data_IF_118521145043
#
_entry.id   IF_118521145043
#
_cell.length_a   1.000
_cell.length_b   1.000
_cell.length_c   1.000
_cell.angle_alpha   90.00
_cell.angle_beta   90.00
_cell.angle_gamma   90.00
#
_symmetry.space_group_name_H-M   'P 1'
#
loop_
_entity.id
_entity.type
_entity.pdbx_description
1 polymer ?
#
# COMPACT_ATOMS: atom_id res chain seq x y z
N UNK A 1 -12.46 10.65 1.76
CA UNK A 1 -13.84 11.06 2.69
C UNK A 1 -12.97 10.69 4.26
N UNK A 2 -12.58 11.18 5.00
CA UNK A 2 -11.85 11.03 5.87
C UNK A 2 -12.93 10.19 7.01
N UNK A 3 -13.89 10.54 7.12
CA UNK A 3 -15.15 9.74 7.93
C UNK A 3 -14.91 8.51 7.99
N UNK A 4 -14.80 7.56 6.54
CA UNK A 4 -14.96 6.62 6.13
C UNK A 4 -13.41 5.67 6.58
N UNK A 5 -12.28 6.46 6.34
CA UNK A 5 -11.13 6.05 6.68
C UNK A 5 -10.98 5.74 8.23
N UNK A 6 -11.61 6.39 9.22
CA UNK A 6 -11.61 6.62 10.46
C UNK A 6 -12.30 5.45 11.38
N UNK A 7 -13.72 4.88 10.36
CA UNK A 7 -14.72 4.15 10.81
C UNK A 7 -14.46 2.85 10.33
N UNK A 8 -13.92 2.30 9.53
CA UNK A 8 -12.51 1.19 9.16
C UNK A 8 -11.75 1.03 9.90
N UNK A 9 -10.53 2.00 10.41
CA UNK A 9 -9.41 2.32 11.43
C UNK A 9 -8.24 1.13 10.70
N UNK A 10 -8.25 0.80 9.54
CA UNK A 10 -7.35 0.00 8.75
C UNK A 10 -6.10 -0.44 9.25
N UNK A 11 -5.92 -1.51 9.25
CA UNK A 11 -4.24 -1.75 10.40
C UNK A 11 -3.64 -1.74 8.67
N UNK A 12 -3.70 -2.36 7.70
CA UNK A 12 -3.11 -2.51 6.56
C UNK A 12 -3.63 -1.73 5.47
N UNK A 13 -3.20 -1.08 4.53
CA UNK A 13 -3.88 -0.60 2.88
C UNK A 13 -2.76 -0.86 1.88
N UNK A 14 -3.60 -1.64 0.88
CA UNK A 14 -2.68 -1.75 -0.81
C UNK A 14 -3.84 -0.87 -1.95
N UNK A 15 -3.06 0.43 -2.02
CA UNK A 15 -3.22 0.90 -3.46
C UNK A 15 -3.05 0.17 -4.66
N UNK A 16 -3.98 -0.34 -5.56
CA UNK A 16 -3.97 -1.56 -6.53
C UNK A 16 -3.64 -0.46 -7.48
N UNK A 17 -3.43 0.69 -7.51
CA UNK A 17 -3.93 1.73 -9.06
C UNK A 17 -2.82 1.67 -9.75
N UNK A 18 -2.77 1.90 -10.72
CA UNK A 18 -2.00 2.21 -12.07
C UNK A 18 -1.06 3.09 -11.65
N UNK A 19 -0.11 3.64 -12.36
CA UNK A 19 0.84 4.79 -12.09
C UNK A 19 0.60 6.11 -12.14
N UNK A 20 -0.77 6.29 -13.05
CA UNK A 20 -1.34 7.25 -12.75
C UNK A 20 -2.55 7.91 -11.98
N UNK A 21 -3.26 6.46 -11.57
CA UNK A 21 -4.25 6.26 -11.33
C UNK A 21 -4.54 6.39 -9.52
N UNK A 22 -5.07 6.98 -8.85
CA UNK A 22 -5.26 6.68 -7.38
C UNK A 22 -4.29 7.34 -6.42
N UNK A 23 -4.03 6.94 -5.34
CA UNK A 23 -2.87 7.82 -4.60
C UNK A 23 -2.98 9.25 -4.37
N UNK A 24 -3.94 9.98 -4.28
CA UNK A 24 -4.51 11.28 -4.12
C UNK A 24 -4.32 12.00 -3.19
N UNK A 25 -3.55 13.05 -3.47
CA UNK A 25 -2.61 13.95 -2.13
C UNK A 25 -3.72 13.74 -1.08
N UNK A 26 -5.11 13.97 -0.70
CA UNK A 26 -5.87 13.83 0.51
C UNK A 26 -6.30 12.79 1.01
N UNK A 27 -6.38 11.73 0.16
CA UNK A 27 -6.68 10.22 0.62
C UNK A 27 -5.12 9.47 1.28
N UNK A 28 -4.10 9.98 0.57
CA UNK A 28 -2.53 9.55 1.27
C UNK A 28 -2.50 10.25 2.11
N UNK A 29 -2.57 11.65 2.15
CA UNK A 29 -3.02 12.47 3.67
C UNK A 29 -3.53 12.16 4.86
N UNK A 30 -4.88 11.69 4.55
CA UNK A 30 -5.76 11.07 5.32
C UNK A 30 -5.31 9.80 6.28
N UNK A 31 -4.99 8.96 5.16
CA UNK A 31 -4.65 7.54 5.95
C UNK A 31 -2.85 7.54 6.55
N UNK A 32 -2.24 8.64 5.78
CA UNK A 32 -0.91 8.98 6.85
C UNK A 32 -1.26 9.22 8.12
N UNK A 33 -2.41 10.27 8.66
CA UNK A 33 -3.01 10.90 9.57
C UNK A 33 -3.20 9.49 10.51
N UNK A 34 -4.32 8.43 10.36
CA UNK A 34 -4.58 7.32 10.80
C UNK A 34 -3.89 6.69 12.28
N UNK A 35 -4.61 6.83 13.47
CA UNK A 35 -3.37 6.26 14.21
C UNK A 35 -3.40 4.98 14.36
N UNK A 36 -3.96 3.87 13.95
CA UNK A 36 -3.64 2.63 13.51
C UNK A 36 -3.41 2.19 12.65
N UNK A 37 -2.83 2.96 11.61
CA UNK A 37 -2.67 2.42 10.29
C UNK A 37 -0.76 1.90 10.51
N UNK A 38 -0.85 0.64 10.19
CA UNK A 38 0.77 0.27 10.76
C UNK A 38 1.35 0.44 8.82
N UNK A 39 0.88 0.11 7.79
CA UNK A 39 1.41 -0.38 6.68
C UNK A 39 0.48 0.62 5.51
N UNK A 40 0.93 1.31 4.47
CA UNK A 40 0.48 1.41 3.25
C UNK A 40 1.43 0.75 1.87
N UNK A 41 0.98 -0.09 1.48
CA UNK A 41 1.30 -0.60 0.49
C UNK A 41 0.94 -0.38 -1.20
N UNK A 42 1.69 -0.42 -2.50
CA UNK A 42 1.62 0.29 -3.65
C UNK A 42 1.63 -0.78 -4.41
N UNK A 43 1.02 -0.70 -5.57
CA UNK A 43 1.14 -1.87 -6.38
C UNK A 43 1.87 -0.89 -7.54
N UNK A 44 1.07 0.36 -7.94
CA UNK A 44 2.28 0.63 -8.74
C UNK A 44 2.61 2.19 -7.72
N UNK A 45 4.27 2.57 -8.22
CA UNK A 45 4.71 3.99 -7.73
C UNK A 45 3.65 4.96 -8.65
N UNK A 46 3.69 5.72 -7.74
CA UNK A 46 2.87 7.00 -8.45
C UNK A 46 3.73 7.99 -9.34
N UNK A 47 3.59 7.94 -10.49
CA UNK A 47 4.02 8.66 -11.59
C UNK A 47 3.85 10.42 -11.58
N UNK A 48 2.43 10.75 -11.34
CA UNK A 48 2.19 12.28 -11.15
C UNK A 48 3.32 13.38 -10.46
N UNK A 49 3.17 14.27 -10.65
CA UNK A 49 4.11 15.53 -10.09
C UNK A 49 3.60 15.50 -8.58
N UNK A 50 2.42 14.93 -7.96
CA UNK A 50 2.43 14.80 -6.60
C UNK A 50 2.72 12.94 -5.88
N UNK A 51 3.69 12.84 -6.76
CA UNK A 51 4.47 11.51 -6.61
C UNK A 51 5.35 11.62 -5.06
N UNK A 52 6.04 12.28 -5.03
CA UNK A 52 7.26 12.62 -4.17
C UNK A 52 6.61 12.44 -2.80
N UNK A 53 5.20 13.26 -2.64
CA UNK A 53 4.58 13.17 -1.27
C UNK A 53 3.58 12.41 -0.87
N UNK A 54 3.03 11.50 -2.32
CA UNK A 54 1.86 10.48 -2.07
C UNK A 54 2.61 9.27 -2.07
N UNK A 55 3.68 8.92 -2.25
CA UNK A 55 4.03 7.54 -2.53
C UNK A 55 5.16 7.49 -0.79
N UNK A 56 4.86 5.56 -1.01
CA UNK A 56 5.14 5.20 0.42
C UNK A 56 7.01 4.91 0.08
N UNK A 57 7.41 4.35 0.89
CA UNK A 57 8.78 3.75 0.87
C UNK A 57 8.82 3.05 -0.33
N UNK A 58 9.81 2.67 -0.85
CA UNK A 58 10.53 2.15 -2.17
C UNK A 58 10.07 0.58 -2.03
N UNK A 59 10.44 0.13 -0.74
CA UNK A 59 10.45 -1.30 -0.50
C UNK A 59 8.90 -2.21 -0.58
N UNK A 60 7.90 -0.84 -0.28
CA UNK A 60 6.66 -0.91 -0.02
C UNK A 60 5.93 -1.16 -1.77
N UNK A 61 6.45 -0.64 -2.62
CA UNK A 61 6.27 -0.54 -4.11
C UNK A 61 6.59 -1.62 -4.81
N UNK A 62 5.26 -2.53 -5.21
CA UNK A 62 5.79 -3.67 -6.15
C UNK A 62 6.33 -3.32 -7.76
N UNK A 63 5.44 -2.12 -8.33
CA UNK A 63 6.03 -2.28 -9.70
C UNK A 63 6.96 -0.35 -9.99
N UNK A 64 8.46 -0.33 -9.91
CA UNK A 64 9.02 0.91 -9.88
C UNK A 64 8.82 1.56 -11.36
N UNK A 65 9.43 0.88 -12.00
CA UNK A 65 9.34 1.46 -13.58
C UNK A 65 8.88 2.36 -13.89
N UNK A 66 9.39 3.79 -15.01
CA UNK A 66 8.21 4.12 -15.89
C UNK A 66 7.48 3.29 -16.52
N UNK A 67 6.45 4.08 -17.46
CA UNK A 67 5.46 4.01 -18.01
C UNK A 67 5.35 3.00 -19.27
N UNK A 68 6.95 2.58 -19.44
CA UNK A 68 7.25 1.86 -20.83
C UNK A 68 7.53 0.07 -20.65
N UNK A 69 8.01 -0.08 -19.49
CA UNK A 69 7.97 -1.38 -18.76
C UNK A 69 7.15 -1.81 -17.71
N UNK A 70 6.36 -2.27 -17.13
CA UNK A 70 6.03 -2.85 -16.02
C UNK A 70 6.11 -4.52 -15.86
N UNK A 71 6.74 -4.90 -14.99
CA UNK A 71 6.99 -5.99 -15.15
C UNK A 71 6.14 -6.73 -14.26
N UNK A 72 4.52 -6.43 -14.15
CA UNK A 72 3.93 -6.93 -13.38
C UNK A 72 3.82 -7.40 -12.08
N UNK A 73 4.93 -6.81 -11.33
CA UNK A 73 5.15 -7.56 -9.79
C UNK A 73 3.90 -7.52 -9.28
N UNK A 74 3.50 -8.13 -7.92
CA UNK A 74 2.10 -7.84 -7.38
C UNK A 74 2.32 -8.27 -5.39
N UNK A 75 1.59 -7.45 -5.41
CA UNK A 75 1.97 -7.50 -3.34
C UNK A 75 0.59 -8.73 -3.27
N UNK A 76 1.16 -9.53 -1.86
CA UNK A 76 0.89 -10.84 -1.56
C UNK A 76 0.42 -10.87 0.01
N UNK A 77 -0.65 -11.00 -0.22
CA UNK A 77 -1.35 -11.57 1.35
C UNK A 77 -1.63 -12.77 1.68
N UNK A 78 -1.12 -13.54 2.71
CA UNK A 78 -1.13 -14.60 3.13
C UNK A 78 -1.58 -14.65 4.56
N UNK A 79 -2.66 -15.37 5.21
CA UNK A 79 -3.05 -15.59 6.22
C UNK A 79 -2.94 -16.81 6.69
N UNK A 80 -2.41 -16.95 7.91
CA UNK A 80 -1.94 -18.30 8.77
C UNK A 80 -2.95 -19.21 9.11
N UNK A 81 -2.86 -20.34 9.36
CA UNK A 81 -4.06 -21.51 10.11
C UNK A 81 -4.38 -20.83 10.93
N UNK A 82 -5.72 -20.68 10.75
CA UNK A 82 -6.55 -20.27 12.48
C UNK A 82 -6.82 -18.73 12.06
N UNK A 83 -6.39 -17.47 11.12
CA UNK A 83 -6.29 -16.50 11.32
C UNK A 83 -6.61 -15.83 11.94
N UNK A 84 -5.42 -16.01 12.72
CA UNK A 84 -4.76 -15.30 14.29
C UNK A 84 -4.21 -14.10 13.74
N UNK A 85 -3.22 -13.65 12.33
CA UNK A 85 -1.94 -13.53 11.62
C UNK A 85 -1.68 -13.81 10.13
N UNK A 86 -1.39 -12.37 9.94
CA UNK A 86 -1.56 -12.16 8.63
C UNK A 86 -0.68 -11.93 7.85
N UNK A 87 0.28 -11.96 6.58
CA UNK A 87 1.62 -11.49 6.23
C UNK A 87 1.52 -10.66 4.84
N UNK A 88 2.09 -9.51 4.38
CA UNK A 88 1.95 -9.21 3.73
C UNK A 88 3.26 -9.02 3.12
N UNK A 89 3.87 -9.20 1.42
CA UNK A 89 4.89 -8.88 1.16
C UNK A 89 5.14 -8.46 -0.13
N UNK A 90 6.01 -8.03 -0.77
CA UNK A 90 6.06 -7.26 -2.30
C UNK A 90 7.27 -8.08 -2.49
N UNK A 91 7.55 -9.06 -3.22
CA UNK A 91 8.42 -9.88 -3.81
C UNK A 91 9.58 -9.50 -4.21
N UNK A 92 9.33 -8.59 -5.41
CA UNK A 92 9.93 -7.75 -6.27
C UNK A 92 11.38 -7.17 -5.36
N UNK A 93 10.89 -6.24 -3.87
CA UNK A 93 11.66 -5.72 -3.29
C UNK A 93 12.30 -6.92 -2.12
N UNK A 94 11.80 -7.69 -2.00
CA UNK A 94 12.02 -8.77 -0.97
C UNK A 94 11.43 -8.13 0.35
N UNK A 95 10.24 -7.43 0.44
CA UNK A 95 9.63 -6.89 1.72
C UNK A 95 8.64 -7.67 1.93
N UNK A 96 8.97 -8.49 3.57
CA UNK A 96 7.39 -8.93 3.74
C UNK A 96 7.32 -8.19 5.40
N UNK A 97 5.91 -8.14 5.71
CA UNK A 97 5.55 -7.74 7.34
C UNK A 97 4.46 -8.62 7.73
N UNK A 98 4.49 -9.26 9.17
CA UNK A 98 2.98 -9.76 9.59
C UNK A 98 2.70 -8.72 10.91
N UNK A 99 1.35 -9.27 10.20
CA UNK A 99 0.06 -8.25 11.28
C UNK A 99 -0.85 -9.28 12.24
N UNK A 100 -1.12 -9.04 13.06
CA UNK A 100 -2.23 -9.79 14.01
C UNK A 100 -3.92 -9.42 13.75
N UNK A 101 -4.32 -10.41 12.85
CA UNK A 101 -6.17 -9.95 12.81
C UNK A 101 -6.97 -9.32 14.01
N UNK A 102 -7.48 -8.31 13.71
CA UNK A 102 -8.39 -7.94 14.61
C UNK A 102 -9.49 -8.84 14.90
#
# INVERSE_FOLDING_TARGET
NPVLFRALDPRVVIVNNGPTKGAGPETMATLKSLANLESIYQLHKNLRPDGEKTNVAEEFIANKPGTDACEGNYVKLSVEPGGKRYTVSVPATKHEQSYDAR
#
